data_IF_488580267759
#
_entry.id   IF_488580267759
#
_cell.length_a   1.000
_cell.length_b   1.000
_cell.length_c   1.000
_cell.angle_alpha   90.00
_cell.angle_beta   90.00
_cell.angle_gamma   90.00
#
_symmetry.space_group_name_H-M   'P 1'
#
loop_
_entity.id
_entity.type
_entity.pdbx_description
1 polymer ?
#
# COMPACT_ATOMS: atom_id res chain seq x y z
N UNK A 1 21.62 4.90 -15.61
CA UNK A 1 20.42 4.73 -15.29
C UNK A 1 20.47 4.25 -14.91
N UNK A 2 20.03 4.52 -14.19
CA UNK A 2 19.12 4.04 -13.45
C UNK A 2 18.72 3.74 -12.88
N UNK A 3 18.66 4.09 -12.63
CA UNK A 3 17.96 3.85 -11.76
C UNK A 3 17.68 3.72 -11.44
N UNK A 4 17.82 3.31 -11.41
CA UNK A 4 17.01 2.93 -10.69
C UNK A 4 16.12 3.41 -9.90
N UNK A 5 15.46 3.41 -10.36
CA UNK A 5 13.97 3.64 -9.68
C UNK A 5 13.55 2.61 -8.72
N UNK A 6 13.38 2.86 -7.66
CA UNK A 6 12.98 2.35 -6.20
C UNK A 6 11.72 1.94 -6.60
N UNK A 7 11.84 0.77 -6.12
CA UNK A 7 10.16 0.43 -5.98
C UNK A 7 9.80 0.62 -4.23
N UNK A 8 10.46 1.29 -3.60
CA UNK A 8 10.49 1.58 -2.43
C UNK A 8 9.30 2.66 -2.19
N UNK A 9 8.61 2.72 -1.35
CA UNK A 9 7.20 3.43 -1.31
C UNK A 9 7.33 4.09 0.03
N UNK A 10 7.07 5.04 0.44
CA UNK A 10 6.37 5.18 1.89
C UNK A 10 5.79 5.23 2.25
N UNK A 11 5.15 4.94 2.92
CA UNK A 11 3.65 4.10 3.73
C UNK A 11 2.64 5.45 3.69
N UNK A 12 3.14 6.90 3.59
CA UNK A 12 1.63 7.58 3.35
C UNK A 12 1.71 7.39 1.09
N UNK A 13 2.55 7.51 0.78
CA UNK A 13 2.28 6.73 -0.86
C UNK A 13 1.40 5.52 -0.99
N UNK A 14 1.72 4.56 -0.06
CA UNK A 14 0.87 3.29 0.12
C UNK A 14 -0.43 3.34 -0.11
N UNK A 15 -0.86 4.45 1.28
CA UNK A 15 -2.19 4.95 1.63
C UNK A 15 -2.83 5.70 0.32
N UNK A 16 -2.16 6.50 -0.16
CA UNK A 16 -2.78 7.30 -1.34
C UNK A 16 -2.91 6.28 -2.04
N UNK A 17 -2.48 5.20 -2.74
CA UNK A 17 -2.99 4.71 -3.49
C UNK A 17 -3.86 3.54 -3.72
N UNK A 18 -4.39 2.68 -2.39
CA UNK A 18 -5.39 2.67 -1.62
C UNK A 18 -6.50 3.36 -1.18
N UNK A 19 -6.52 4.75 -1.12
CA UNK A 19 -7.48 5.65 -1.40
C UNK A 19 -7.80 5.83 -2.81
N UNK A 20 -6.99 6.10 -3.62
CA UNK A 20 -7.19 5.90 -5.04
C UNK A 20 -8.36 4.82 -5.58
N UNK A 21 -8.05 3.86 -5.04
CA UNK A 21 -8.87 2.29 -5.25
C UNK A 21 -10.11 2.26 -4.71
N UNK A 22 -10.55 3.33 -4.12
CA UNK A 22 -11.30 3.06 -2.73
C UNK A 22 -11.24 2.91 -1.63
N UNK A 23 -10.18 2.46 -0.98
CA UNK A 23 -10.10 1.88 0.15
C UNK A 23 -10.14 2.86 0.98
N UNK A 24 -10.95 2.54 2.47
CA UNK A 24 -10.97 3.91 3.21
C UNK A 24 -10.23 2.83 4.89
N UNK A 25 -9.43 3.89 5.18
CA UNK A 25 -8.89 3.54 6.55
C UNK A 25 -10.09 2.93 7.66
N UNK A 26 -9.99 1.92 8.26
CA UNK A 26 -11.05 1.48 9.16
C UNK A 26 -10.99 1.63 10.54
N UNK A 27 -9.58 0.70 10.78
CA UNK A 27 -8.98 1.25 12.33
C UNK A 27 -7.45 1.04 12.34
N UNK A 28 -6.79 1.03 13.78
CA UNK A 28 -5.24 1.08 13.75
C UNK A 28 -4.86 0.11 14.88
N UNK A 29 -4.29 -0.25 14.79
CA UNK A 29 -3.64 -1.46 16.11
C UNK A 29 -1.88 -1.54 16.11
N UNK A 30 -1.74 -0.17 16.98
CA UNK A 30 -0.28 0.35 16.71
C UNK A 30 -0.24 0.75 15.53
N UNK A 31 1.09 0.02 14.92
CA UNK A 31 1.51 0.81 13.74
C UNK A 31 0.79 0.18 12.76
N UNK A 32 -0.14 -1.04 12.69
CA UNK A 32 -1.11 -1.27 11.85
C UNK A 32 -1.95 -0.73 11.33
N UNK A 33 -2.22 -0.11 10.34
CA UNK A 33 -3.48 0.54 9.68
C UNK A 33 -4.24 -0.82 8.62
N UNK A 34 -5.15 -0.62 8.62
CA UNK A 34 -6.24 -1.34 8.49
C UNK A 34 -6.83 -0.60 6.98
N UNK A 35 -7.33 -1.18 6.14
CA UNK A 35 -7.81 -0.72 5.14
C UNK A 35 -8.75 -1.67 3.91
N UNK A 36 -9.98 -0.92 3.92
CA UNK A 36 -11.01 -2.10 3.28
C UNK A 36 -11.96 -0.90 2.60
N UNK A 37 -12.30 -1.57 1.55
CA UNK A 37 -13.02 -1.20 0.30
C UNK A 37 -14.59 -1.82 0.30
N UNK A 38 -15.52 -1.07 -0.50
CA UNK A 38 -16.72 -1.37 -0.32
C UNK A 38 -16.91 -2.64 -0.45
N UNK A 39 -15.77 -3.37 -1.91
CA UNK A 39 -16.19 -4.91 -2.10
C UNK A 39 -15.53 -5.99 -0.86
N UNK A 40 -15.20 -5.25 0.23
CA UNK A 40 -15.24 -6.18 1.26
C UNK A 40 -13.45 -6.75 1.15
N UNK A 41 -12.52 -6.27 -0.03
CA UNK A 41 -10.86 -6.17 0.57
C UNK A 41 -10.39 -5.74 1.46
N UNK A 42 -9.46 -6.11 1.91
CA UNK A 42 -8.93 -5.73 2.93
C UNK A 42 -7.82 -6.20 2.90
N UNK A 43 -7.04 -4.68 3.48
CA UNK A 43 -5.22 -5.01 3.78
C UNK A 43 -4.55 -4.17 4.52
N UNK A 44 -3.59 -5.01 5.26
CA UNK A 44 -3.00 -3.71 6.61
C UNK A 44 -1.61 -3.05 5.87
N UNK A 45 -1.49 -1.52 6.02
CA UNK A 45 -0.37 -1.31 5.98
C UNK A 45 0.82 -1.13 7.38
N UNK A 46 1.72 -1.53 7.76
CA UNK A 46 2.71 -1.41 8.73
C UNK A 46 3.01 0.29 8.47
N UNK A 47 2.85 1.03 9.28
CA UNK A 47 3.06 2.75 9.37
C UNK A 47 3.12 2.90 10.11
N UNK A 48 4.77 2.74 10.27
CA UNK A 48 6.14 3.45 11.09
C UNK A 48 6.75 4.06 10.31
N UNK A 49 6.90 5.22 11.77
CA UNK A 49 7.69 6.29 11.26
C UNK A 49 9.11 6.77 10.44
N UNK A 50 9.27 7.13 9.61
CA UNK A 50 10.11 7.18 9.03
C UNK A 50 10.94 5.98 8.58
N UNK A 51 10.40 4.82 8.69
CA UNK A 51 10.22 3.37 7.65
C UNK A 51 10.10 3.47 6.20
N UNK A 52 10.65 2.87 5.19
CA UNK A 52 9.77 2.90 4.38
C UNK A 52 9.22 1.01 3.96
N UNK A 53 8.10 1.56 2.83
CA UNK A 53 7.12 0.05 2.93
C UNK A 53 8.37 -0.19 1.82
N UNK A 54 8.95 -1.78 2.35
CA UNK A 54 10.11 -2.57 0.83
C UNK A 54 8.89 -2.86 0.09
N UNK A 55 9.92 -3.53 -1.59
CA UNK A 55 8.97 -3.72 -2.57
C UNK A 55 8.36 -5.25 -2.16
N UNK A 56 9.07 -5.91 -1.41
CA UNK A 56 8.47 -7.47 -1.05
C UNK A 56 6.68 -7.29 -0.55
N UNK A 57 7.21 -6.00 0.27
CA UNK A 57 5.50 -5.90 1.22
C UNK A 57 4.49 -5.20 0.02
N UNK A 58 5.43 -4.04 -0.57
CA UNK A 58 3.98 -3.11 -1.14
C UNK A 58 3.85 -4.69 -2.17
N UNK A 59 4.18 -5.39 -3.03
CA UNK A 59 3.83 -6.43 -3.78
C UNK A 59 2.43 -7.36 -2.93
N UNK A 60 3.05 -7.32 -1.93
CA UNK A 60 1.55 -8.24 -1.32
C UNK A 60 0.47 -7.96 -0.98
N UNK A 61 0.72 -6.46 -0.55
CA UNK A 61 -0.57 -5.58 -0.31
C UNK A 61 -1.48 -5.13 -1.93
N UNK A 62 -0.90 -5.54 -3.12
CA UNK A 62 -0.99 -5.15 -4.28
C UNK A 62 -1.73 -6.72 -4.58
N UNK A 63 -1.11 -7.78 -4.46
CA UNK A 63 -1.43 -9.37 -3.96
C UNK A 63 -3.10 -9.39 -3.74
N UNK A 64 -2.71 -9.09 -2.09
CA UNK A 64 -4.22 -9.04 -1.45
C UNK A 64 -5.52 -8.72 -1.78
N UNK A 65 -5.09 -7.65 -2.49
CA UNK A 65 -5.99 -6.25 -2.94
C UNK A 65 -6.80 -7.41 -4.15
N UNK A 66 -5.56 -7.90 -4.93
CA UNK A 66 -6.34 -8.58 -6.28
C UNK A 66 -5.78 -7.70 -7.01
N UNK A 67 -4.57 -6.84 -7.33
CA UNK A 67 -4.36 -6.09 -8.44
C UNK A 67 -2.87 -6.66 -8.90
N UNK A 68 -2.32 -6.44 -10.30
CA UNK A 68 -0.86 -6.88 -10.54
C UNK A 68 -0.69 -5.29 -9.86
N UNK A 69 1.23 -5.85 -9.89
CA UNK A 69 1.63 -4.50 -9.03
C UNK A 69 2.26 -3.14 -10.25
N UNK A 70 2.22 -3.51 -11.30
CA UNK A 70 2.23 -2.56 -11.83
C UNK A 70 1.22 -1.63 -11.76
N UNK A 71 -0.12 -2.15 -12.00
CA UNK A 71 -1.26 -1.33 -11.75
C UNK A 71 -1.29 -0.65 -10.37
N UNK A 72 -1.16 -1.40 -9.52
CA UNK A 72 -0.84 -0.62 -7.83
C UNK A 72 0.01 0.36 -8.04
N UNK A 73 1.12 0.44 -8.84
CA UNK A 73 2.45 1.35 -9.07
C UNK A 73 1.59 2.83 -8.97
N UNK A 74 0.45 2.63 -10.91
CA UNK A 74 -0.29 3.42 -11.30
C UNK A 74 -0.72 4.58 -10.80
N UNK A 75 -1.26 4.00 -9.86
CA UNK A 75 -2.26 5.00 -8.42
C UNK A 75 -1.15 5.72 -7.83
N UNK A 76 0.21 5.70 -8.14
CA UNK A 76 0.49 6.88 -7.09
C UNK A 76 0.98 7.97 -7.21
#
# INVERSE_FOLDING_TARGET
MSHHHSDVLKPKEVVRILEHLGFQHVRSHGSHQHYRDQGGRHTIVPFHQGSDVEPGLARRIAKEIGIPFEEFLSHR
#
